data_IF_581759180243
#
_entry.id   IF_581759180243
#
_cell.length_a   1.000
_cell.length_b   1.000
_cell.length_c   1.000
_cell.angle_alpha   90.00
_cell.angle_beta   90.00
_cell.angle_gamma   90.00
#
_symmetry.space_group_name_H-M   'P 1'
#
loop_
_entity.id
_entity.type
_entity.pdbx_description
1 polymer ?
#
# COMPACT_ATOMS: atom_id res chain seq x y z
N UNK A 1 9.44 -3.35 7.31
CA UNK A 1 8.80 -1.86 6.32
C UNK A 1 8.88 -0.33 7.34
N UNK A 2 9.30 0.35 6.74
CA UNK A 2 9.22 1.83 7.65
C UNK A 2 8.49 2.97 6.66
N UNK A 3 7.71 3.51 7.38
CA UNK A 3 7.13 4.75 6.77
C UNK A 3 8.19 6.03 6.84
N UNK A 4 8.82 6.30 5.47
CA UNK A 4 9.34 7.45 5.46
C UNK A 4 8.85 9.08 5.81
N UNK A 5 9.15 10.37 5.66
CA UNK A 5 8.72 11.26 6.09
C UNK A 5 8.08 11.70 4.72
N UNK A 6 7.73 11.28 3.65
CA UNK A 6 6.86 11.59 2.68
C UNK A 6 5.59 10.59 2.91
N UNK A 7 5.35 9.82 3.82
CA UNK A 7 4.42 9.43 4.04
C UNK A 7 4.41 7.87 3.42
N UNK A 8 5.76 7.59 2.34
CA UNK A 8 5.77 6.65 1.81
C UNK A 8 6.01 5.12 2.69
N UNK A 9 5.25 3.76 2.72
CA UNK A 9 6.17 2.93 3.48
C UNK A 9 7.19 2.07 2.25
N UNK A 10 8.20 2.17 2.79
CA UNK A 10 9.53 0.93 2.26
C UNK A 10 9.59 -0.01 2.76
N UNK A 11 9.46 -1.21 1.90
CA UNK A 11 9.92 -2.50 1.96
C UNK A 11 11.57 -2.38 1.45
N UNK A 12 12.78 -2.87 2.42
CA UNK A 12 13.76 -3.17 2.55
C UNK A 12 14.28 -4.63 2.87
N UNK A 13 14.45 -5.51 1.70
CA UNK A 13 14.66 -6.88 2.12
C UNK A 13 16.35 -7.23 2.41
N UNK A 14 16.45 -8.16 3.01
CA UNK A 14 17.96 -8.99 3.44
C UNK A 14 19.05 -8.91 1.81
N UNK A 15 18.58 -9.24 0.90
CA UNK A 15 19.15 -9.27 -0.57
C UNK A 15 19.26 -7.76 -1.05
N UNK A 16 19.01 -6.86 -0.35
CA UNK A 16 19.29 -5.83 -0.89
C UNK A 16 17.68 -4.94 -1.47
N UNK A 17 17.19 -5.53 -2.17
CA UNK A 17 16.23 -4.93 -2.74
C UNK A 17 15.24 -4.48 -1.93
N UNK A 18 14.79 -3.33 -2.64
CA UNK A 18 13.80 -1.98 -2.31
C UNK A 18 12.93 -1.59 -2.64
N UNK A 19 11.71 -1.49 -2.33
CA UNK A 19 10.28 -1.30 -3.01
C UNK A 19 9.54 -0.15 -2.28
N UNK A 20 8.95 0.74 -3.08
CA UNK A 20 8.05 1.62 -2.10
C UNK A 20 6.58 1.52 -2.47
N UNK A 21 5.73 1.77 -0.88
CA UNK A 21 4.45 1.05 -1.34
C UNK A 21 4.18 3.04 -1.02
N UNK A 22 3.07 3.64 -2.23
CA UNK A 22 3.24 4.63 -2.30
C UNK A 22 1.16 5.26 -2.10
N UNK A 23 0.96 5.83 -1.81
CA UNK A 23 -0.58 6.17 -1.93
C UNK A 23 -0.55 7.36 -3.35
N UNK A 24 -1.70 6.99 -4.01
CA UNK A 24 -2.07 7.10 -5.11
C UNK A 24 -3.76 7.50 -5.34
N UNK A 25 -3.98 8.79 -6.17
CA UNK A 25 -5.35 9.08 -6.72
C UNK A 25 -5.65 10.32 -5.88
N UNK A 26 -6.82 10.88 -5.99
CA UNK A 26 -7.90 11.23 -5.52
C UNK A 26 -7.71 11.23 -4.30
N UNK A 27 -7.52 11.97 -3.39
CA UNK A 27 -8.05 11.76 -1.51
C UNK A 27 -7.08 10.59 -1.27
N UNK A 28 -6.01 9.91 -2.00
CA UNK A 28 -5.00 8.87 -1.37
C UNK A 28 -6.02 7.39 -1.49
N UNK A 29 -7.33 7.08 -2.31
CA UNK A 29 -7.66 6.33 -2.31
C UNK A 29 -7.02 4.94 -2.82
N UNK A 30 -5.97 4.82 -3.54
CA UNK A 30 -5.40 4.18 -4.19
C UNK A 30 -4.03 3.86 -3.78
N UNK A 31 -3.68 2.53 -3.97
CA UNK A 31 -1.78 2.45 -3.37
C UNK A 31 -1.04 1.52 -4.25
N UNK A 32 0.12 2.01 -4.50
CA UNK A 32 0.96 1.94 -5.81
C UNK A 32 2.24 0.99 -4.63
N UNK A 33 2.45 -0.12 -5.29
CA UNK A 33 4.02 -0.16 -5.39
C UNK A 33 4.99 -0.08 -6.66
N UNK A 34 6.24 0.47 -6.49
CA UNK A 34 7.06 0.78 -7.18
C UNK A 34 8.81 0.25 -6.88
N UNK A 35 8.95 -0.32 -7.36
CA UNK A 35 10.90 -0.66 -7.54
C UNK A 35 11.39 1.09 -7.40
N UNK A 36 12.89 0.55 -7.27
CA UNK A 36 13.88 1.70 -7.18
C UNK A 36 13.88 2.60 -8.75
N UNK A 37 13.57 2.20 -9.82
CA UNK A 37 13.71 2.71 -11.36
C UNK A 37 12.09 3.62 -11.14
N UNK A 38 10.81 3.47 -10.21
CA UNK A 38 9.75 4.11 -10.14
C UNK A 38 9.03 3.22 -11.48
N UNK A 39 9.02 2.09 -11.52
CA UNK A 39 8.37 1.18 -12.27
C UNK A 39 7.21 0.73 -11.18
N UNK A 40 5.95 0.92 -12.07
CA UNK A 40 4.82 0.36 -11.15
C UNK A 40 4.53 -1.33 -10.84
N UNK A 41 4.89 -1.90 -10.06
CA UNK A 41 4.73 -3.41 -9.69
C UNK A 41 3.50 -3.94 -9.70
N UNK A 42 2.63 -3.40 -8.92
CA UNK A 42 1.40 -3.43 -8.23
C UNK A 42 0.54 -2.77 -7.90
N UNK A 43 -0.66 -2.07 -8.32
CA UNK A 43 -1.43 -1.50 -7.59
C UNK A 43 -2.68 -2.31 -7.06
N UNK A 44 -3.33 -1.38 -5.93
CA UNK A 44 -4.03 -1.81 -5.16
C UNK A 44 -4.98 -0.92 -4.53
N UNK A 45 -6.72 -1.34 -5.33
CA UNK A 45 -7.73 -0.46 -5.11
C UNK A 45 -8.70 -0.80 -3.94
N UNK A 46 -8.33 -0.56 -2.41
CA UNK A 46 -9.09 -0.32 -1.38
C UNK A 46 -10.62 -0.27 -1.91
N UNK A 47 -11.42 -0.95 -1.33
CA UNK A 47 -13.58 -0.42 -1.21
C UNK A 47 -13.37 -1.08 0.03
N UNK A 48 -13.98 0.36 1.36
CA UNK A 48 -15.04 -0.26 2.12
C UNK A 48 -15.73 -0.81 1.94
N UNK A 49 -16.37 -2.22 2.59
CA UNK A 49 -17.48 -2.85 2.71
C UNK A 49 -17.71 -2.43 4.21
N UNK A 50 -18.69 -1.36 3.83
CA UNK A 50 -19.53 -1.10 5.14
C UNK A 50 -21.03 -2.60 5.52
N UNK A 51 -20.64 -3.63 5.09
CA UNK A 51 -22.10 -4.34 5.27
C UNK A 51 -20.99 -5.53 6.42
N UNK A 52 -19.83 -5.71 5.92
CA UNK A 52 -18.99 -6.49 6.70
C UNK A 52 -17.33 -5.90 7.63
N UNK A 53 -17.55 -4.46 7.50
CA UNK A 53 -16.37 -3.83 8.12
C UNK A 53 -15.52 -4.28 7.78
N UNK A 54 -14.82 -4.35 6.77
CA UNK A 54 -13.53 -4.94 6.23
C UNK A 54 -13.32 -3.82 4.82
N UNK A 55 -12.27 -4.23 4.22
CA UNK A 55 -11.68 -3.75 3.08
C UNK A 55 -11.69 -4.64 2.19
N UNK A 56 -12.14 -4.83 0.55
CA UNK A 56 -11.93 -5.46 -0.36
C UNK A 56 -10.65 -4.65 -1.27
N UNK A 57 -10.21 -5.66 -2.06
CA UNK A 57 -9.07 -4.69 -2.71
C UNK A 57 -9.16 -5.71 -4.22
N UNK A 58 -9.29 -4.68 -4.96
CA UNK A 58 -9.21 -5.18 -6.27
C UNK A 58 -7.84 -4.82 -6.70
N UNK A 59 -6.86 -6.03 -6.96
CA UNK A 59 -5.32 -5.66 -7.54
C UNK A 59 -5.06 -6.28 -8.91
N UNK A 60 -4.01 -5.12 -9.32
CA UNK A 60 -3.48 -5.35 -10.66
C UNK A 60 -2.39 -5.23 -10.76
N UNK A 61 -1.93 -5.89 -11.73
CA UNK A 61 -0.48 -6.10 -11.70
C UNK A 61 -0.05 -6.13 -13.95
N UNK A 62 0.72 -5.69 -13.88
CA UNK A 62 1.58 -5.91 -15.51
C UNK A 62 2.37 -7.13 -15.44
N UNK A 63 2.65 -7.68 -14.84
CA UNK A 63 3.26 -9.51 -14.52
C UNK A 63 2.70 -9.91 -13.02
N UNK A 64 2.32 -10.94 -13.51
CA UNK A 64 1.98 -11.53 -12.36
C UNK A 64 2.88 -12.00 -11.24
N UNK A 65 2.69 -11.43 -9.99
CA UNK A 65 3.91 -11.61 -9.13
C UNK A 65 4.35 -13.20 -8.99
N UNK A 66 5.35 -13.96 -8.92
CA UNK A 66 5.65 -15.32 -8.11
C UNK A 66 5.38 -15.29 -6.95
N UNK A 67 5.37 -14.79 -6.08
CA UNK A 67 5.50 -14.34 -4.67
C UNK A 67 4.40 -13.77 -3.93
N UNK A 68 2.96 -14.60 -3.86
CA UNK A 68 1.84 -13.98 -3.14
C UNK A 68 2.10 -13.33 -1.91
N UNK A 69 3.11 -13.40 -0.91
CA UNK A 69 3.21 -12.98 0.27
C UNK A 69 3.65 -11.41 -0.05
N UNK A 70 4.72 -10.62 -1.53
CA UNK A 70 4.32 -9.76 -1.77
C UNK A 70 3.57 -8.90 -1.83
N UNK A 71 2.31 -9.38 -2.44
CA UNK A 71 1.14 -8.79 -2.43
C UNK A 71 0.15 -8.73 -1.22
N UNK A 72 0.36 -9.43 -0.44
CA UNK A 72 -0.42 -9.81 0.88
C UNK A 72 0.41 -8.93 1.66
N UNK A 73 1.87 -8.58 1.85
CA UNK A 73 2.56 -7.26 2.20
C UNK A 73 2.01 -5.91 1.74
N UNK A 74 1.76 -5.89 0.63
CA UNK A 74 0.86 -4.64 -0.12
C UNK A 74 -0.18 -4.23 0.75
N UNK A 75 -1.26 -5.24 0.68
CA UNK A 75 -2.59 -5.05 1.71
C UNK A 75 -1.81 -4.54 2.57
N UNK A 76 -1.19 -4.90 3.18
CA UNK A 76 -1.26 -5.20 4.84
C UNK A 76 -0.28 -3.57 5.02
N UNK A 77 0.08 -3.36 4.46
CA UNK A 77 0.71 -1.57 4.16
C UNK A 77 -0.08 -0.64 3.52
N UNK A 78 -1.02 -1.12 2.82
CA UNK A 78 -2.67 -0.35 2.78
C UNK A 78 -3.27 0.24 3.71
N UNK A 79 -3.34 -0.83 4.22
CA UNK A 79 -4.50 -1.25 5.57
C UNK A 79 -3.67 -0.32 6.84
N UNK A 80 -2.24 -0.52 6.63
CA UNK A 80 -1.62 0.18 7.80
C UNK A 80 -1.49 1.58 7.84
N UNK A 81 -1.80 1.87 6.44
CA UNK A 81 -1.53 3.90 6.11
C UNK A 81 -2.64 4.09 6.02
N UNK A 82 -3.61 3.63 5.73
CA UNK A 82 -5.17 4.01 6.50
C UNK A 82 -5.56 4.16 7.72
N UNK A 83 -5.14 3.12 8.42
CA UNK A 83 -5.47 3.03 9.91
C UNK A 83 -4.46 4.22 10.79
N UNK A 84 -3.40 4.60 10.01
CA UNK A 84 -2.09 5.75 10.35
C UNK A 84 -3.36 6.84 9.91
N UNK A 85 -3.42 7.01 9.02
CA UNK A 85 -4.00 8.48 8.39
C UNK A 85 -5.48 8.84 9.29
N UNK A 86 -6.36 7.87 9.34
CA UNK A 86 -7.33 8.15 10.00
C UNK A 86 -7.37 8.19 11.71
N UNK A 87 -6.41 7.90 12.19
CA UNK A 87 -6.13 8.22 13.52
C UNK A 87 -5.55 9.69 13.64
N UNK A 88 -4.58 9.77 13.15
CA UNK A 88 -4.02 11.01 12.74
C UNK A 88 -4.97 12.03 12.58
N UNK A 89 -6.41 12.14 11.80
CA UNK A 89 -7.13 13.16 11.52
C UNK A 89 -8.45 12.94 12.52
N UNK A 90 -8.32 11.79 13.34
CA UNK A 90 -9.43 11.47 14.68
C UNK A 90 -8.65 12.83 15.86
N UNK A 91 -7.52 12.46 16.05
CA UNK A 91 -6.79 13.38 16.48
C UNK A 91 -6.44 14.82 16.59
N UNK A 92 -6.84 15.35 15.70
CA UNK A 92 -7.21 16.89 14.93
C UNK A 92 -8.56 17.39 14.90
N UNK A 93 -9.56 16.57 15.41
CA UNK A 93 -10.85 17.05 15.42
C UNK A 93 -11.39 17.64 17.10
#
# INVERSE_FOLDING_TARGET
MKMNWRGHIVFAFQDGREFVLKAKGLFNSQFVIESKDEEMLIQFNPQFNWKKFQYNYDISYDEKPQDILFVLLGVYASNYFIASMSGAMAGMA
#
